data_IF_305943970281
#
_entry.id   IF_305943970281
#
_cell.length_a   1.000
_cell.length_b   1.000
_cell.length_c   1.000
_cell.angle_alpha   90.00
_cell.angle_beta   90.00
_cell.angle_gamma   90.00
#
_symmetry.space_group_name_H-M   'P 1'
#
loop_
_entity.id
_entity.type
_entity.pdbx_description
1 polymer ?
#
# COMPACT_ATOMS: atom_id res chain seq x y z
N UNK A 1 -3.12 8.74 -8.54
CA UNK A 1 -3.54 7.43 -8.82
C UNK A 1 -2.38 6.90 -8.20
N UNK A 2 -2.60 6.23 -6.94
CA UNK A 2 -1.72 5.11 -5.93
C UNK A 2 -1.20 4.16 -6.29
N UNK A 3 0.46 4.06 -7.35
CA UNK A 3 1.01 2.71 -7.56
C UNK A 3 1.20 2.03 -6.49
N UNK A 4 1.29 2.06 -5.51
CA UNK A 4 1.31 1.54 -4.25
C UNK A 4 0.80 0.35 -4.11
N UNK A 5 -0.31 -0.21 -4.32
CA UNK A 5 -1.45 -1.48 -4.26
C UNK A 5 -1.15 -2.12 -5.32
N UNK A 6 -1.30 -3.66 -5.14
CA UNK A 6 -1.11 -4.48 -5.92
C UNK A 6 -2.22 -5.35 -5.82
N UNK A 7 -2.76 -5.59 -6.83
CA UNK A 7 -4.37 -6.80 -7.06
C UNK A 7 -3.67 -8.07 -7.48
N UNK A 8 -4.61 -8.87 -7.10
CA UNK A 8 -4.07 -10.70 -7.37
C UNK A 8 -5.53 -11.16 -6.99
N UNK A 9 -5.91 -11.91 -8.12
CA UNK A 9 -6.89 -13.27 -8.15
C UNK A 9 -6.46 -14.28 -7.52
N UNK A 10 -7.34 -14.89 -6.56
CA UNK A 10 -6.87 -15.47 -5.94
C UNK A 10 -7.52 -16.92 -6.18
N UNK A 11 -6.82 -18.49 -6.28
CA UNK A 11 -7.56 -19.83 -6.71
C UNK A 11 -9.01 -19.76 -5.43
N UNK A 12 -9.98 -19.53 -6.39
CA UNK A 12 -11.74 -20.38 -5.58
C UNK A 12 -11.64 -21.77 -5.93
N UNK A 13 -11.72 -22.46 -4.33
CA UNK A 13 -11.88 -23.84 -4.50
C UNK A 13 -13.15 -23.74 -4.46
N UNK A 14 -14.10 -25.12 -5.23
CA UNK A 14 -15.40 -25.25 -4.98
C UNK A 14 -15.64 -26.45 -3.37
N UNK A 15 -15.00 -26.21 -2.75
CA UNK A 15 -14.88 -26.94 -1.51
C UNK A 15 -14.53 -25.80 -0.34
N UNK A 16 -14.73 -24.27 -0.94
CA UNK A 16 -14.03 -24.02 0.36
C UNK A 16 -15.70 -23.02 1.02
N UNK A 17 -15.30 -23.10 2.26
CA UNK A 17 -16.60 -23.13 3.27
C UNK A 17 -17.31 -21.35 3.42
N UNK A 18 -16.52 -20.62 2.74
CA UNK A 18 -17.37 -19.33 2.69
C UNK A 18 -17.12 -18.65 1.64
N UNK A 19 -18.25 -17.83 0.59
CA UNK A 19 -17.66 -16.83 -0.59
C UNK A 19 -16.67 -16.25 -0.78
N UNK A 20 -16.37 -16.53 -1.75
CA UNK A 20 -15.08 -16.30 -2.33
C UNK A 20 -14.73 -14.39 -2.48
N UNK A 21 -13.83 -14.00 -1.64
CA UNK A 21 -12.93 -13.08 -2.22
C UNK A 21 -12.48 -13.12 -3.53
N UNK A 22 -13.47 -12.41 -4.28
CA UNK A 22 -12.33 -13.06 -5.56
C UNK A 22 -10.71 -12.20 -6.02
N UNK A 23 -10.86 -10.67 -5.84
CA UNK A 23 -9.97 -9.96 -5.68
C UNK A 23 -9.53 -10.18 -4.58
N UNK A 24 -7.66 -9.98 -3.84
CA UNK A 24 -7.23 -9.19 -2.76
C UNK A 24 -6.10 -8.15 -2.92
N UNK A 25 -6.13 -7.35 -2.27
CA UNK A 25 -5.43 -6.54 -2.46
C UNK A 25 -3.93 -6.03 -1.18
N UNK A 26 -2.94 -5.88 -1.88
CA UNK A 26 -1.78 -5.60 -0.77
C UNK A 26 -0.75 -4.74 -1.13
N UNK A 27 -0.45 -3.92 0.28
CA UNK A 27 0.56 -2.71 -0.51
C UNK A 27 1.76 -2.63 -0.92
N UNK A 28 2.05 -2.61 -1.56
CA UNK A 28 3.40 -2.06 -1.87
C UNK A 28 4.08 -0.70 -1.90
N UNK A 29 4.38 -0.19 -0.83
CA UNK A 29 5.16 0.93 -0.51
C UNK A 29 6.60 1.24 -1.23
N UNK A 30 7.00 2.29 -1.49
CA UNK A 30 7.62 2.70 -2.23
C UNK A 30 9.40 2.37 -1.56
N UNK A 31 9.47 1.56 -0.01
CA UNK A 31 10.53 1.06 0.50
C UNK A 31 10.68 -0.38 -0.14
N UNK A 32 10.01 -0.94 -0.57
CA UNK A 32 10.09 -2.36 -0.87
C UNK A 32 10.97 -2.49 -2.51
N UNK A 33 11.02 -0.99 -3.13
CA UNK A 33 11.48 -0.59 -4.15
C UNK A 33 12.75 -0.07 -4.13
N UNK A 34 13.14 0.36 -3.24
CA UNK A 34 14.55 1.65 -3.01
C UNK A 34 15.38 0.89 -2.64
N UNK A 35 16.48 0.34 -3.06
CA UNK A 35 17.74 -0.76 -3.00
C UNK A 35 18.77 -0.26 -1.84
N UNK A 36 18.74 1.27 -2.10
CA UNK A 36 19.96 1.68 -0.69
C UNK A 36 19.01 3.15 -0.46
N UNK A 37 19.25 4.29 0.43
CA UNK A 37 18.96 5.48 0.39
C UNK A 37 20.29 6.55 0.29
N UNK A 38 19.64 7.20 -0.45
CA UNK A 38 21.04 8.16 -0.91
C UNK A 38 21.04 9.33 0.29
N UNK A 39 22.24 9.70 0.04
CA UNK A 39 22.79 10.84 1.52
C UNK A 39 21.79 12.16 1.17
N UNK A 40 21.33 12.41 1.75
CA UNK A 40 20.47 14.02 2.24
C UNK A 40 19.29 14.27 0.94
N UNK A 41 18.72 12.94 1.49
CA UNK A 41 17.77 12.33 0.85
C UNK A 41 16.52 13.53 1.37
N UNK A 42 15.78 14.76 0.76
CA UNK A 42 14.66 15.53 1.55
C UNK A 42 14.13 14.95 2.50
N UNK A 43 13.80 15.79 3.50
CA UNK A 43 12.65 15.37 4.43
C UNK A 43 12.01 16.10 5.11
N UNK A 44 10.49 15.60 5.35
CA UNK A 44 10.07 16.44 6.10
C UNK A 44 10.22 17.54 7.20
N UNK A 45 9.55 18.40 7.80
CA UNK A 45 10.02 19.17 8.92
C UNK A 45 9.36 18.04 9.99
N UNK A 46 10.18 18.56 11.13
CA UNK A 46 10.00 17.46 12.22
C UNK A 46 8.15 17.22 12.60
N UNK A 47 7.99 18.02 13.05
CA UNK A 47 6.13 18.28 12.64
C UNK A 47 5.58 17.56 11.72
N UNK A 48 5.96 17.85 10.50
CA UNK A 48 5.04 17.32 9.24
C UNK A 48 5.34 15.77 9.53
N UNK A 49 6.19 15.65 10.04
CA UNK A 49 6.92 13.83 9.73
C UNK A 49 6.52 13.16 10.92
N UNK A 50 5.89 13.81 12.15
CA UNK A 50 4.94 12.60 12.91
C UNK A 50 3.84 13.02 12.72
N UNK A 51 3.19 13.76 11.43
CA UNK A 51 1.70 13.47 10.87
C UNK A 51 2.22 12.65 9.96
N UNK A 52 2.98 12.45 9.14
CA UNK A 52 2.79 11.31 8.20
C UNK A 52 3.55 10.04 7.89
N UNK A 53 4.50 10.09 9.55
CA UNK A 53 4.53 9.27 10.05
C UNK A 53 5.93 8.71 9.50
N UNK A 54 6.73 9.06 8.34
CA UNK A 54 8.16 9.13 8.18
C UNK A 54 8.42 10.16 8.08
N UNK A 55 9.59 10.32 7.95
CA UNK A 55 11.20 11.59 7.76
C UNK A 55 10.81 11.88 6.35
N UNK A 56 11.05 10.76 5.66
CA UNK A 56 10.93 11.14 4.16
C UNK A 56 10.27 11.22 3.23
N UNK A 57 9.58 12.29 2.50
CA UNK A 57 8.41 12.15 1.45
C UNK A 57 8.41 10.98 0.22
N UNK A 58 9.66 10.52 0.16
CA UNK A 58 10.30 9.56 -0.77
C UNK A 58 9.60 8.28 -0.20
N UNK A 59 9.43 8.21 0.62
CA UNK A 59 9.07 6.95 1.70
C UNK A 59 7.18 6.71 2.14
N UNK A 60 6.76 7.96 2.05
CA UNK A 60 5.55 7.88 2.01
C UNK A 60 4.71 7.00 1.55
N UNK A 61 3.67 6.13 2.13
CA UNK A 61 2.65 5.52 1.61
C UNK A 61 1.32 6.38 2.56
N UNK A 62 0.15 6.23 1.48
CA UNK A 62 -0.83 6.70 2.52
C UNK A 62 -1.23 5.33 3.06
N UNK A 63 -2.49 5.42 4.13
CA UNK A 63 -3.09 4.46 5.08
C UNK A 63 -4.52 4.94 5.06
N UNK A 64 -4.99 4.34 3.87
CA UNK A 64 -6.46 4.63 3.47
C UNK A 64 -7.02 3.34 4.35
N UNK A 65 -8.44 4.05 4.99
CA UNK A 65 -8.94 2.64 6.25
C UNK A 65 -9.54 2.05 4.84
N UNK A 66 -9.69 1.20 4.93
CA UNK A 66 -10.08 -0.20 4.00
C UNK A 66 -11.52 -0.82 4.05
N UNK A 67 -12.15 0.28 4.44
CA UNK A 67 -13.79 0.09 5.06
C UNK A 67 -14.31 -0.32 3.54
N UNK A 68 -14.13 0.10 2.21
CA UNK A 68 -14.40 -0.13 1.01
C UNK A 68 -13.45 -1.34 0.36
N UNK A 69 -14.09 -2.35 -0.09
CA UNK A 69 -13.38 -3.27 -1.00
C UNK A 69 -13.38 -2.41 -2.42
N UNK A 70 -12.90 -2.38 -3.36
CA UNK A 70 -12.70 -1.78 -4.22
C UNK A 70 -12.87 -3.00 -5.34
N UNK A 71 -14.29 -3.43 -5.99
CA UNK A 71 -14.17 -4.18 -6.77
C UNK A 71 -13.80 -4.40 -8.00
N UNK A 72 -13.49 -4.85 -9.17
CA UNK A 72 -13.08 -4.89 -10.52
C UNK A 72 -13.84 -3.86 -11.40
N UNK A 73 -12.93 -2.79 -11.50
CA UNK A 73 -13.29 -1.99 -12.24
C UNK A 73 -13.47 -0.54 -11.68
N UNK A 74 -13.19 -0.30 -10.87
CA UNK A 74 -12.81 0.99 -10.21
C UNK A 74 -10.80 1.45 -10.78
#
# INVERSE_FOLDING_TARGET
>A
MNDQVRYYKTFVSPLDPCPPIRVKSYSTPPQLFIPFQPPNLPQFTPFEALKYGTLWPMLYSPYDSKNVRQEEGD
#
